data_IF_121869531370
#
_entry.id   IF_121869531370
#
_cell.length_a   1.000
_cell.length_b   1.000
_cell.length_c   1.000
_cell.angle_alpha   90.00
_cell.angle_beta   90.00
_cell.angle_gamma   90.00
#
_symmetry.space_group_name_H-M   'P 1'
#
loop_
_entity.id
_entity.type
_entity.pdbx_description
1 polymer ?
2 water ?
#
# COMPACT_ATOMS: atom_id res chain seq x y z
N UNK A 7 -26.13 15.39 -12.50
CA UNK A 7 -24.92 14.57 -12.17
C UNK A 7 -24.13 14.25 -13.43
N UNK A 8 -23.15 15.09 -13.72
CA UNK A 8 -22.31 14.92 -14.88
C UNK A 8 -21.07 14.10 -14.53
N UNK A 9 -20.41 13.55 -15.56
CA UNK A 9 -19.22 12.74 -15.38
C UNK A 9 -19.41 11.71 -14.27
N UNK A 10 -20.63 11.18 -14.14
CA UNK A 10 -20.92 10.22 -13.09
C UNK A 10 -20.40 8.80 -13.36
N UNK A 11 -19.74 8.62 -14.49
CA UNK A 11 -19.17 7.33 -14.87
C UNK A 11 -17.65 7.43 -14.70
N UNK A 12 -17.11 6.65 -13.75
CA UNK A 12 -15.68 6.67 -13.46
C UNK A 12 -15.03 5.31 -13.23
N UNK A 13 -13.70 5.29 -13.33
CA UNK A 13 -12.94 4.05 -13.11
C UNK A 13 -12.20 4.14 -11.78
N UNK A 14 -12.39 3.11 -10.96
CA UNK A 14 -11.76 3.05 -9.65
C UNK A 14 -10.87 1.82 -9.63
N UNK A 15 -9.57 2.07 -9.55
CA UNK A 15 -8.58 1.02 -9.55
C UNK A 15 -7.96 0.79 -8.18
N UNK A 16 -7.85 -0.48 -7.84
CA UNK A 16 -7.25 -0.89 -6.61
C UNK A 16 -6.56 -2.24 -6.80
N UNK A 17 -6.05 -2.80 -5.71
CA UNK A 17 -5.26 -4.02 -5.77
C UNK A 17 -5.83 -5.38 -5.37
N UNK A 18 -5.28 -6.46 -5.94
CA UNK A 18 -5.71 -7.84 -5.66
C UNK A 18 -5.14 -8.27 -4.31
N UNK A 19 -5.50 -7.56 -3.25
CA UNK A 19 -5.03 -7.89 -1.92
C UNK A 19 -6.19 -7.93 -0.96
N UNK A 20 -6.09 -8.80 0.04
CA UNK A 20 -7.13 -8.99 1.04
C UNK A 20 -7.54 -7.66 1.69
N UNK A 21 -6.56 -6.96 2.26
CA UNK A 21 -6.85 -5.69 2.91
C UNK A 21 -7.66 -4.77 1.98
N UNK A 22 -7.33 -4.80 0.69
CA UNK A 22 -8.03 -3.98 -0.29
C UNK A 22 -9.45 -4.47 -0.57
N UNK A 23 -9.60 -5.75 -0.87
CA UNK A 23 -10.91 -6.32 -1.15
C UNK A 23 -11.82 -6.08 0.06
N UNK A 24 -11.21 -6.21 1.24
CA UNK A 24 -11.89 -6.02 2.52
C UNK A 24 -12.49 -4.61 2.55
N UNK A 26 -12.95 -2.48 0.10
CA UNK A 26 -13.90 -2.25 -1.00
C UNK A 26 -15.09 -3.19 -1.08
N UNK A 27 -15.17 -4.19 -0.20
CA UNK A 27 -16.26 -5.14 -0.22
C UNK A 27 -17.65 -4.52 -0.33
N UNK A 28 -17.98 -3.59 0.56
CA UNK A 28 -19.29 -2.96 0.55
C UNK A 28 -19.60 -2.30 -0.79
N UNK A 30 -18.06 -2.99 -3.82
CA UNK A 30 -18.08 -3.98 -4.89
C UNK A 30 -19.33 -4.88 -4.86
N UNK A 31 -20.13 -4.78 -3.80
CA UNK A 31 -21.34 -5.59 -3.72
C UNK A 31 -22.62 -4.79 -3.64
N UNK A 32 -22.63 -3.65 -4.31
CA UNK A 32 -23.81 -2.81 -4.34
C UNK A 32 -24.40 -2.50 -2.97
N UNK A 33 -23.58 -2.59 -1.93
CA UNK A 33 -24.03 -2.32 -0.57
C UNK A 33 -23.91 -0.83 -0.25
N UNK A 34 -23.35 -0.06 -1.18
CA UNK A 34 -23.18 1.38 -0.98
C UNK A 34 -24.06 2.13 -1.97
N UNK A 35 -24.97 2.94 -1.44
CA UNK A 35 -25.88 3.70 -2.29
C UNK A 35 -25.20 4.96 -2.83
N UNK A 36 -25.05 5.03 -4.14
CA UNK A 36 -24.41 6.17 -4.79
C UNK A 36 -24.92 6.39 -6.20
N UNK A 37 -24.90 7.64 -6.66
CA UNK A 37 -25.33 7.95 -8.02
C UNK A 37 -24.18 7.80 -9.01
N UNK A 38 -23.00 7.44 -8.51
CA UNK A 38 -21.84 7.24 -9.36
C UNK A 38 -21.89 5.86 -10.02
N UNK A 39 -21.57 5.80 -11.30
CA UNK A 39 -21.53 4.54 -12.04
C UNK A 39 -20.06 4.11 -12.04
N UNK A 40 -19.69 3.33 -11.04
CA UNK A 40 -18.31 2.89 -10.86
C UNK A 40 -17.90 1.60 -11.57
N UNK A 41 -16.73 1.65 -12.20
CA UNK A 41 -16.17 0.47 -12.87
C UNK A 41 -14.85 0.16 -12.16
N UNK A 42 -14.78 -1.01 -11.56
CA UNK A 42 -13.58 -1.41 -10.84
C UNK A 42 -12.55 -2.08 -11.75
N UNK A 43 -11.30 -1.74 -11.47
CA UNK A 43 -10.15 -2.26 -12.19
C UNK A 43 -9.17 -2.70 -11.11
N UNK A 44 -8.85 -3.99 -11.09
CA UNK A 44 -7.94 -4.57 -10.11
C UNK A 44 -6.59 -4.90 -10.74
N UNK A 45 -5.53 -4.32 -10.21
CA UNK A 45 -4.20 -4.55 -10.74
C UNK A 45 -3.17 -4.36 -9.62
N UNK A 46 -2.00 -4.96 -9.79
CA UNK A 46 -0.94 -4.86 -8.80
C UNK A 46 -0.54 -3.41 -8.56
N UNK A 47 -0.26 -3.12 -7.29
CA UNK A 47 0.11 -1.77 -6.84
C UNK A 47 1.21 -1.12 -7.69
N UNK A 48 2.21 -1.89 -8.11
CA UNK A 48 3.26 -1.28 -8.90
C UNK A 48 2.71 -0.92 -10.28
N UNK A 49 1.78 -1.73 -10.78
CA UNK A 49 1.16 -1.45 -12.09
C UNK A 49 0.39 -0.13 -12.02
N UNK A 50 -0.29 0.10 -10.91
CA UNK A 50 -1.05 1.34 -10.72
C UNK A 50 -0.13 2.54 -10.50
N UNK A 51 1.00 2.34 -9.83
CA UNK A 51 1.93 3.44 -9.59
C UNK A 51 2.47 3.92 -10.94
N UNK A 52 2.72 2.99 -11.85
CA UNK A 52 3.23 3.34 -13.17
C UNK A 52 2.16 3.92 -14.07
N UNK A 53 1.00 3.28 -14.15
CA UNK A 53 -0.08 3.78 -15.00
C UNK A 53 -0.57 5.15 -14.53
N UNK A 54 -0.27 5.49 -13.28
CA UNK A 54 -0.67 6.77 -12.71
C UNK A 54 0.08 7.93 -13.34
N UNK A 55 1.17 7.62 -14.03
CA UNK A 55 1.98 8.65 -14.69
C UNK A 55 1.30 9.15 -15.96
N UNK A 56 0.21 8.51 -16.33
CA UNK A 56 -0.56 8.88 -17.50
C UNK A 56 -1.96 9.37 -17.09
N UNK A 57 -2.23 9.40 -15.79
CA UNK A 57 -3.53 9.83 -15.27
C UNK A 57 -4.61 8.99 -15.92
N UNK A 58 -4.39 7.68 -15.91
CA UNK A 58 -5.29 6.72 -16.51
C UNK A 58 -6.67 6.64 -15.86
N UNK A 59 -6.72 6.47 -14.55
CA UNK A 59 -8.00 6.35 -13.87
C UNK A 59 -8.40 7.60 -13.10
N UNK A 60 -9.70 7.72 -12.84
CA UNK A 60 -10.23 8.84 -12.07
C UNK A 60 -9.79 8.69 -10.61
N UNK A 61 -9.86 7.47 -10.11
CA UNK A 61 -9.45 7.18 -8.73
C UNK A 61 -8.61 5.91 -8.71
N UNK A 62 -7.42 5.99 -8.15
CA UNK A 62 -6.54 4.83 -8.09
C UNK A 62 -5.75 4.72 -6.80
N UNK A 63 -5.53 3.50 -6.32
CA UNK A 63 -4.72 3.32 -5.12
C UNK A 63 -3.32 3.65 -5.63
N UNK A 64 -2.41 3.97 -4.73
CA UNK A 64 -1.05 4.31 -5.14
C UNK A 64 -0.14 4.52 -3.94
N UNK A 65 1.09 4.01 -4.03
CA UNK A 65 2.07 4.13 -2.96
C UNK A 65 2.36 5.59 -2.62
N UNK A 66 2.60 5.89 -1.36
CA UNK A 66 2.89 7.27 -0.99
C UNK A 66 4.11 7.74 -1.81
N UNK A 67 5.11 6.88 -1.92
CA UNK A 67 6.31 7.18 -2.69
C UNK A 67 5.93 7.72 -4.07
N UNK A 68 5.27 6.87 -4.85
CA UNK A 68 4.83 7.22 -6.20
C UNK A 68 4.08 8.54 -6.26
N UNK A 69 3.20 8.77 -5.28
CA UNK A 69 2.41 9.99 -5.23
C UNK A 69 3.25 11.26 -5.37
N UNK A 70 4.44 11.25 -4.79
CA UNK A 70 5.31 12.42 -4.85
C UNK A 70 5.69 12.76 -6.30
N UNK A 71 5.60 11.78 -7.19
CA UNK A 71 5.93 11.96 -8.60
C UNK A 71 4.69 12.21 -9.48
N UNK A 72 3.55 12.46 -8.87
CA UNK A 72 2.33 12.71 -9.63
C UNK A 72 1.27 13.51 -8.88
N UNK A 73 1.74 14.37 -7.97
CA UNK A 73 0.87 15.22 -7.18
C UNK A 73 0.41 16.44 -7.99
N UNK A 74 0.79 16.46 -9.26
CA UNK A 74 0.40 17.55 -10.17
C UNK A 74 -0.97 17.25 -10.80
N UNK A 75 -1.20 15.97 -11.07
CA UNK A 75 -2.46 15.55 -11.68
C UNK A 75 -3.39 14.86 -10.69
N UNK A 76 -2.83 14.43 -9.56
CA UNK A 76 -3.60 13.73 -8.54
C UNK A 76 -3.49 14.37 -7.17
N UNK A 77 -4.51 14.20 -6.33
CA UNK A 77 -4.44 14.71 -4.97
C UNK A 77 -4.82 13.55 -4.05
N UNK A 78 -4.37 13.60 -2.81
CA UNK A 78 -4.66 12.53 -1.86
C UNK A 78 -6.07 12.58 -1.35
N UNK A 79 -6.76 11.44 -1.44
CA UNK A 79 -8.15 11.37 -0.95
C UNK A 79 -8.11 11.12 0.56
N UNK A 80 -8.97 11.78 1.32
CA UNK A 80 -8.94 11.61 2.77
C UNK A 80 -9.14 10.17 3.25
N UNK A 81 -9.81 9.35 2.44
CA UNK A 81 -10.07 7.96 2.79
C UNK A 81 -9.43 6.96 1.83
N UNK A 82 -8.99 5.82 2.39
CA UNK A 82 -8.40 4.78 1.57
C UNK A 82 -6.94 4.52 1.85
N UNK A 83 -6.27 5.44 2.56
CA UNK A 83 -4.85 5.25 2.86
C UNK A 83 -4.57 4.06 3.77
N UNK A 84 -3.39 3.46 3.62
CA UNK A 84 -2.99 2.35 4.47
C UNK A 84 -1.80 2.91 5.25
N UNK A 85 -1.87 2.83 6.57
CA UNK A 85 -0.82 3.38 7.42
C UNK A 85 -0.35 2.42 8.50
N UNK A 86 0.97 2.20 8.54
CA UNK A 86 1.52 1.30 9.54
C UNK A 86 1.69 2.08 10.82
N UNK A 87 1.53 1.41 11.96
CA UNK A 87 1.66 2.05 13.26
C UNK A 87 2.19 0.99 14.21
N UNK A 88 3.50 0.82 14.24
CA UNK A 88 4.11 -0.19 15.10
C UNK A 88 4.43 -1.44 14.29
N UNK A 89 4.17 -1.34 12.99
CA UNK A 89 4.40 -2.41 12.03
C UNK A 89 4.43 -1.86 10.61
N UNK A 90 4.90 -2.67 9.67
CA UNK A 90 4.98 -2.27 8.27
C UNK A 90 5.83 -3.21 7.45
N UNK A 91 6.33 -2.78 6.28
CA UNK A 91 7.16 -3.66 5.44
C UNK A 91 8.47 -4.07 6.11
N UNK A 92 9.05 -5.16 5.65
CA UNK A 92 10.30 -5.62 6.23
C UNK A 92 11.14 -6.29 5.16
N UNK A 93 12.41 -6.50 5.49
CA UNK A 93 13.31 -7.19 4.59
C UNK A 93 13.63 -8.47 5.36
N UNK A 94 13.49 -9.61 4.68
CA UNK A 94 13.73 -10.90 5.32
C UNK A 94 14.85 -11.66 4.63
N UNK A 95 15.46 -12.59 5.36
CA UNK A 95 16.56 -13.40 4.82
C UNK A 95 16.64 -14.77 5.51
N UNK A 96 17.38 -15.70 4.94
CA UNK A 96 17.48 -17.03 5.54
C UNK A 96 18.20 -16.98 6.88
N UNK A 97 19.03 -15.96 7.07
CA UNK A 97 19.75 -15.78 8.34
C UNK A 97 20.07 -14.28 8.52
N UNK A 98 20.65 -13.93 9.64
CA UNK A 98 20.98 -12.53 9.92
C UNK A 98 22.14 -12.05 9.05
N UNK A 99 21.93 -10.94 8.35
CA UNK A 99 22.96 -10.34 7.50
C UNK A 99 22.90 -8.84 7.69
N UNK A 100 23.83 -8.10 7.09
CA UNK A 100 23.83 -6.65 7.23
C UNK A 100 23.05 -5.93 6.13
N UNK A 101 22.96 -6.54 4.96
CA UNK A 101 22.25 -5.98 3.81
C UNK A 101 23.08 -5.04 2.93
N UNK A 102 24.16 -4.50 3.49
CA UNK A 102 25.02 -3.59 2.73
C UNK A 102 25.75 -4.35 1.61
N UNK A 103 25.59 -3.87 0.39
CA UNK A 103 26.22 -4.51 -0.76
C UNK A 103 25.47 -5.74 -1.25
N UNK A 104 24.46 -6.16 -0.49
CA UNK A 104 23.67 -7.34 -0.84
C UNK A 104 22.66 -7.12 -1.97
N UNK A 105 22.19 -8.22 -2.55
CA UNK A 105 21.21 -8.16 -3.64
C UNK A 105 19.83 -8.42 -3.04
N UNK A 106 18.99 -7.39 -3.02
CA UNK A 106 17.65 -7.53 -2.45
C UNK A 106 16.51 -7.44 -3.45
N UNK A 107 15.67 -8.46 -3.45
CA UNK A 107 14.50 -8.50 -4.34
C UNK A 107 13.49 -7.47 -3.84
N UNK A 108 12.97 -6.66 -4.76
CA UNK A 108 12.00 -5.62 -4.43
C UNK A 108 10.77 -5.75 -5.34
N UNK A 109 9.57 -5.62 -4.77
CA UNK A 109 8.30 -5.74 -5.50
C UNK A 109 8.05 -4.63 -6.54
N UNK A 110 8.59 -3.45 -6.29
CA UNK A 110 8.37 -2.35 -7.21
C UNK A 110 9.16 -1.11 -6.85
N UNK A 111 9.81 -0.55 -7.87
CA UNK A 111 10.63 0.65 -7.70
C UNK A 111 9.91 1.81 -7.03
N UNK A 112 8.65 2.01 -7.37
CA UNK A 112 7.90 3.13 -6.84
C UNK A 112 7.12 2.90 -5.54
N UNK A 113 7.30 1.76 -4.89
CA UNK A 113 6.56 1.52 -3.66
C UNK A 113 7.20 2.29 -2.52
N UNK A 114 6.39 2.59 -1.52
CA UNK A 114 6.87 3.30 -0.36
C UNK A 114 7.94 2.46 0.36
N UNK A 115 7.75 1.15 0.36
CA UNK A 115 8.70 0.25 1.00
C UNK A 115 10.07 0.35 0.34
N UNK A 116 10.11 0.62 -0.96
CA UNK A 116 11.40 0.74 -1.62
C UNK A 116 12.08 2.03 -1.21
N UNK A 117 11.32 3.12 -1.20
CA UNK A 117 11.84 4.41 -0.80
C UNK A 117 12.47 4.27 0.59
N UNK A 118 11.75 3.62 1.51
CA UNK A 118 12.26 3.40 2.87
C UNK A 118 13.58 2.61 2.86
N UNK A 119 13.63 1.52 2.10
CA UNK A 119 14.83 0.72 2.02
C UNK A 119 15.99 1.58 1.52
N UNK A 120 15.75 2.32 0.45
CA UNK A 120 16.77 3.19 -0.14
C UNK A 120 17.24 4.26 0.84
N UNK A 121 16.45 4.53 1.89
CA UNK A 121 16.82 5.51 2.90
C UNK A 121 17.56 4.86 4.06
N UNK A 122 17.25 3.60 4.34
CA UNK A 122 17.91 2.89 5.44
C UNK A 122 19.24 2.28 5.03
N UNK A 123 19.33 1.82 3.78
CA UNK A 123 20.53 1.20 3.23
C UNK A 123 20.86 1.98 1.94
N UNK A 124 21.84 2.87 2.02
CA UNK A 124 22.20 3.69 0.86
C UNK A 124 23.17 3.07 -0.11
N UNK A 125 23.27 1.75 -0.08
CA UNK A 125 24.18 1.06 -0.99
C UNK A 125 23.89 -0.44 -1.03
N UNK A 126 23.08 -0.84 -2.00
CA UNK A 126 22.76 -2.25 -2.15
C UNK A 126 22.29 -2.47 -3.59
N UNK A 127 22.01 -3.72 -3.95
CA UNK A 127 21.54 -3.99 -5.31
C UNK A 127 20.10 -4.41 -5.34
N UNK A 128 19.20 -3.49 -5.74
CA UNK A 128 17.77 -3.76 -5.83
C UNK A 128 17.47 -4.60 -7.08
N UNK A 129 16.83 -5.74 -6.87
CA UNK A 129 16.50 -6.63 -7.98
C UNK A 129 15.00 -6.57 -8.28
N UNK A 130 14.63 -5.72 -9.23
CA UNK A 130 13.24 -5.55 -9.65
C UNK A 130 12.65 -6.94 -9.84
N UNK A 132 8.46 -9.20 -9.46
CA UNK A 132 7.06 -9.23 -9.02
C UNK A 132 6.96 -9.75 -7.58
N UNK A 133 6.04 -9.19 -6.79
CA UNK A 133 5.92 -9.59 -5.39
C UNK A 133 5.74 -11.10 -5.20
N UNK A 134 4.93 -11.71 -6.06
CA UNK A 134 4.65 -13.13 -5.98
C UNK A 134 5.85 -14.04 -6.28
N UNK A 135 7.07 -13.52 -6.14
CA UNK A 135 8.23 -14.35 -6.38
C UNK A 135 9.36 -14.05 -5.42
N UNK A 136 9.15 -13.04 -4.57
CA UNK A 136 10.15 -12.65 -3.60
C UNK A 136 10.50 -13.76 -2.62
N UNK A 137 9.49 -14.38 -2.02
CA UNK A 137 9.73 -15.43 -1.05
C UNK A 137 10.50 -16.59 -1.63
N UNK A 138 10.07 -17.08 -2.79
CA UNK A 138 10.74 -18.19 -3.43
C UNK A 138 12.22 -17.82 -3.68
N UNK A 139 12.48 -16.66 -4.27
CA UNK A 139 13.85 -16.23 -4.56
C UNK A 139 14.77 -16.23 -3.35
N UNK A 140 14.22 -15.90 -2.19
CA UNK A 140 15.03 -15.88 -0.99
C UNK A 140 15.36 -17.27 -0.49
N UNK A 141 14.34 -18.10 -0.38
CA UNK A 141 14.49 -19.48 0.07
C UNK A 141 15.43 -20.25 -0.85
N UNK A 142 15.36 -19.98 -2.15
CA UNK A 142 16.23 -20.68 -3.09
C UNK A 142 17.55 -19.94 -3.33
N UNK A 143 17.84 -18.96 -2.47
CA UNK A 143 19.08 -18.18 -2.54
C UNK A 143 19.39 -17.54 -3.90
N UNK A 144 18.32 -17.08 -4.55
CA UNK A 144 18.44 -16.43 -5.84
C UNK A 144 18.92 -15.00 -5.55
N UNK A 145 18.62 -14.55 -4.33
CA UNK A 145 19.02 -13.23 -3.86
C UNK A 145 19.44 -13.35 -2.39
N UNK A 146 19.94 -12.28 -1.80
CA UNK A 146 20.35 -12.35 -0.40
C UNK A 146 19.17 -12.04 0.51
N UNK A 147 18.29 -11.17 0.05
CA UNK A 147 17.13 -10.78 0.85
C UNK A 147 15.97 -10.32 0.00
N UNK A 148 14.80 -10.21 0.63
CA UNK A 148 13.60 -9.78 -0.08
C UNK A 148 12.78 -8.79 0.73
N UNK A 149 12.20 -7.83 0.03
CA UNK A 149 11.36 -6.81 0.64
C UNK A 149 9.91 -7.26 0.50
N UNK A 150 9.20 -7.35 1.62
CA UNK A 150 7.82 -7.80 1.64
C UNK A 150 6.88 -6.66 2.01
N UNK A 151 6.01 -6.27 1.08
CA UNK A 151 5.07 -5.20 1.35
C UNK A 151 3.65 -5.69 1.60
N UNK A 152 3.39 -6.95 1.31
CA UNK A 152 2.05 -7.50 1.53
C UNK A 152 1.99 -8.40 2.76
N UNK A 153 1.16 -9.43 2.72
CA UNK A 153 1.00 -10.30 3.87
C UNK A 153 2.25 -11.06 4.29
N UNK A 154 3.33 -10.92 3.54
CA UNK A 154 4.57 -11.60 3.88
C UNK A 154 5.09 -11.10 5.21
N UNK A 155 4.91 -9.79 5.46
CA UNK A 155 5.37 -9.15 6.69
C UNK A 155 4.87 -9.83 7.98
N UNK A 156 3.81 -10.63 7.89
CA UNK A 156 3.32 -11.33 9.08
C UNK A 156 3.27 -12.84 8.90
N UNK A 157 3.91 -13.33 7.84
CA UNK A 157 3.93 -14.77 7.56
C UNK A 157 5.30 -15.34 7.26
N UNK A 158 6.29 -14.48 7.06
CA UNK A 158 7.64 -14.92 6.73
C UNK A 158 8.19 -16.00 7.65
N UNK A 159 7.81 -15.96 8.93
CA UNK A 159 8.28 -16.96 9.90
C UNK A 159 7.88 -18.40 9.54
N UNK A 160 6.77 -18.55 8.80
CA UNK A 160 6.30 -19.88 8.41
C UNK A 160 7.27 -20.56 7.44
N UNK A 161 8.15 -19.77 6.80
CA UNK A 161 9.10 -20.30 5.84
C UNK A 161 10.48 -20.39 6.48
N UNK A 162 10.51 -20.27 7.80
CA UNK A 162 11.77 -20.34 8.51
C UNK A 162 12.65 -19.13 8.25
N UNK A 163 12.06 -18.04 7.75
CA UNK A 163 12.82 -16.83 7.47
C UNK A 163 12.70 -15.89 8.66
N UNK A 164 13.62 -14.93 8.73
CA UNK A 164 13.59 -13.95 9.80
C UNK A 164 13.89 -12.54 9.31
N UNK A 165 13.30 -11.57 10.00
CA UNK A 165 13.48 -10.18 9.67
C UNK A 165 14.90 -9.70 9.98
N UNK A 166 15.53 -9.10 8.99
CA UNK A 166 16.88 -8.57 9.12
C UNK A 166 16.82 -7.04 9.14
N UNK A 167 15.70 -6.48 8.69
CA UNK A 167 15.49 -5.03 8.70
C UNK A 167 14.01 -4.79 8.89
N UNK A 168 13.65 -4.17 10.00
CA UNK A 168 12.24 -3.87 10.27
C UNK A 168 12.08 -2.39 9.91
N UNK A 169 11.51 -2.14 8.73
CA UNK A 169 11.33 -0.79 8.23
C UNK A 169 10.58 0.12 9.18
N UNK A 170 9.70 -0.42 10.00
CA UNK A 170 9.01 0.42 10.96
C UNK A 170 9.96 0.86 12.06
N UNK A 171 10.82 -0.03 12.53
CA UNK A 171 11.75 0.37 13.59
C UNK A 171 12.65 1.47 13.05
N UNK A 172 13.03 1.32 11.79
CA UNK A 172 13.91 2.31 11.17
C UNK A 172 13.20 3.65 11.05
N UNK A 173 11.93 3.62 10.67
CA UNK A 173 11.16 4.85 10.51
C UNK A 173 10.88 5.52 11.84
N UNK A 174 10.63 4.70 12.86
CA UNK A 174 10.35 5.20 14.17
C UNK A 174 11.56 5.98 14.70
N UNK A 175 12.75 5.58 14.27
CA UNK A 175 13.97 6.26 14.69
C UNK A 175 14.12 7.60 13.96
N UNK A 176 13.40 7.76 12.86
CA UNK A 176 13.49 9.02 12.08
C UNK A 176 12.46 10.05 12.51
N UNK A 177 11.23 9.60 12.76
CA UNK A 177 10.18 10.51 13.18
C UNK A 177 9.14 9.74 13.99
N UNK A 178 8.49 10.44 14.93
CA UNK A 178 7.50 9.82 15.80
C UNK A 178 6.08 10.06 15.33
N UNK A 179 5.73 9.42 14.21
CA UNK A 179 4.41 9.55 13.61
C UNK A 179 4.10 8.25 12.86
N UNK A 180 2.81 8.00 12.58
CA UNK A 180 2.43 6.78 11.85
C UNK A 180 3.20 6.69 10.52
N UNK A 181 3.21 5.52 9.89
CA UNK A 181 3.93 5.33 8.63
C UNK A 181 3.03 5.22 7.40
N UNK A 182 2.98 6.27 6.55
CA UNK A 182 2.15 6.30 5.32
C UNK A 182 2.68 5.31 4.30
N UNK A 183 1.86 4.34 3.89
CA UNK A 183 2.31 3.34 2.92
C UNK A 183 1.58 3.41 1.58
N UNK A 184 0.29 3.13 1.61
CA UNK A 184 -0.51 3.18 0.39
C UNK A 184 -1.51 4.31 0.53
N UNK A 185 -1.87 4.95 -0.58
CA UNK A 185 -2.82 6.06 -0.52
C UNK A 185 -3.90 5.94 -1.57
N UNK A 186 -5.02 6.60 -1.33
CA UNK A 186 -6.06 6.61 -2.33
C UNK A 186 -5.92 7.96 -3.01
N UNK A 187 -5.78 7.94 -4.33
CA UNK A 187 -5.57 9.16 -5.10
C UNK A 187 -6.71 9.44 -6.09
N UNK A 188 -7.15 10.69 -6.15
CA UNK A 188 -8.21 11.10 -7.05
C UNK A 188 -7.73 12.21 -8.00
N UNK A 189 -7.93 11.99 -9.30
CA UNK A 189 -7.50 12.92 -10.34
C UNK A 189 -8.02 14.33 -10.02
N UNK A 190 -7.21 15.35 -10.28
CA UNK A 190 -7.62 16.71 -9.95
C UNK A 190 -8.63 17.35 -10.90
N UNK A 191 -8.84 16.75 -12.07
CA UNK A 191 -9.78 17.31 -13.04
C UNK A 191 -11.25 16.92 -12.83
N UNK A 192 -11.52 16.13 -11.79
CA UNK A 192 -12.89 15.71 -11.50
C UNK A 192 -13.61 16.81 -10.74
N UNK A 193 -14.91 16.93 -10.97
CA UNK A 193 -15.69 17.96 -10.30
C UNK A 193 -15.75 17.80 -8.79
N UNK A 194 -16.08 18.89 -8.11
CA UNK A 194 -16.19 18.88 -6.66
C UNK A 194 -17.28 17.89 -6.28
N UNK A 195 -18.30 17.83 -7.13
CA UNK A 195 -19.44 16.93 -6.94
C UNK A 195 -18.97 15.47 -6.85
N UNK A 196 -18.22 15.04 -7.87
CA UNK A 196 -17.70 13.68 -7.90
C UNK A 196 -16.71 13.45 -6.76
N UNK A 197 -15.90 14.46 -6.43
CA UNK A 197 -14.93 14.30 -5.35
C UNK A 197 -15.61 14.00 -4.02
N UNK A 198 -16.61 14.80 -3.65
CA UNK A 198 -17.29 14.61 -2.39
C UNK A 198 -18.09 13.31 -2.35
N UNK A 199 -18.76 13.01 -3.46
CA UNK A 199 -19.56 11.80 -3.53
C UNK A 199 -18.74 10.55 -3.35
N UNK A 200 -17.63 10.45 -4.09
CA UNK A 200 -16.80 9.26 -3.98
C UNK A 200 -16.20 9.14 -2.60
N UNK A 201 -15.84 10.27 -2.01
CA UNK A 201 -15.27 10.27 -0.66
C UNK A 201 -16.29 9.67 0.30
N UNK A 202 -17.55 10.07 0.12
CA UNK A 202 -18.64 9.58 0.97
C UNK A 202 -18.83 8.08 0.80
N UNK A 203 -18.82 7.61 -0.45
CA UNK A 203 -19.00 6.20 -0.72
C UNK A 203 -17.81 5.40 -0.21
N UNK A 205 -15.77 6.15 2.35
CA UNK A 205 -15.83 6.08 3.82
C UNK A 205 -16.85 5.06 4.28
N UNK A 206 -18.00 5.04 3.61
CA UNK A 206 -19.04 4.12 3.98
C UNK A 206 -18.58 2.68 3.79
N UNK A 207 -17.85 2.43 2.70
CA UNK A 207 -17.40 1.07 2.43
C UNK A 207 -16.41 0.57 3.50
N UNK A 208 -15.56 1.47 3.97
CA UNK A 208 -14.56 1.17 5.00
C UNK A 208 -15.24 0.90 6.35
N UNK A 209 -16.13 1.80 6.74
CA UNK A 209 -16.86 1.66 7.99
C UNK A 209 -17.66 0.36 7.97
N UNK A 210 -18.21 0.01 6.81
CA UNK A 210 -18.98 -1.22 6.70
C UNK A 210 -18.09 -2.44 7.00
N UNK A 211 -16.86 -2.42 6.49
CA UNK A 211 -15.93 -3.52 6.70
C UNK A 211 -15.61 -3.76 8.17
N UNK A 212 -15.41 -2.68 8.92
CA UNK A 212 -15.09 -2.78 10.35
C UNK A 212 -16.25 -3.34 11.18
N UNK A 213 -17.48 -2.95 10.82
CA UNK A 213 -18.68 -3.40 11.52
C UNK A 213 -19.11 -4.80 11.08
N UNK A 214 -18.52 -5.26 9.98
CA UNK A 214 -18.83 -6.57 9.45
C UNK A 214 -17.53 -7.21 8.98
N UNK A 215 -16.57 -7.38 9.89
CA UNK A 215 -15.28 -7.96 9.55
C UNK A 215 -15.34 -9.35 8.94
N UNK A 216 -16.23 -10.19 9.45
CA UNK A 216 -16.31 -11.54 8.90
C UNK A 216 -16.93 -11.57 7.51
N UNK A 217 -17.98 -10.79 7.30
CA UNK A 217 -18.61 -10.76 6.00
C UNK A 217 -17.64 -10.20 4.96
N UNK A 218 -17.11 -9.02 5.20
CA UNK A 218 -16.17 -8.40 4.27
C UNK A 218 -14.93 -9.25 4.02
N UNK A 219 -14.42 -9.89 5.07
CA UNK A 219 -13.24 -10.73 4.96
C UNK A 219 -13.52 -11.99 4.15
N UNK A 220 -14.76 -12.45 4.17
CA UNK A 220 -15.14 -13.67 3.45
C UNK A 220 -14.86 -13.53 1.96
N UNK A 221 -15.30 -12.43 1.37
CA UNK A 221 -15.07 -12.19 -0.04
C UNK A 221 -13.58 -11.92 -0.28
N UNK A 222 -12.97 -11.16 0.62
CA UNK A 222 -11.57 -10.80 0.51
C UNK A 222 -10.66 -12.01 0.42
N UNK A 224 -10.51 -14.26 -1.52
CA UNK A 224 -10.03 -14.57 -2.86
C UNK A 224 -8.58 -14.07 -3.09
N UNK A 225 -8.11 -13.18 -2.22
CA UNK A 225 -6.76 -12.66 -2.32
C UNK A 225 -5.94 -12.97 -1.07
N UNK A 226 -6.45 -13.86 -0.23
CA UNK A 226 -5.79 -14.23 1.02
C UNK A 226 -4.41 -14.86 0.83
N UNK A 227 -4.20 -15.50 -0.31
CA UNK A 227 -2.91 -16.11 -0.58
C UNK A 227 -2.50 -17.14 0.47
N UNK A 228 -3.39 -18.09 0.79
CA UNK A 228 -3.07 -19.12 1.76
C UNK A 228 -3.35 -18.78 3.22
N UNK A 229 -3.50 -17.50 3.52
CA UNK A 229 -3.78 -17.06 4.88
C UNK A 229 -5.13 -17.59 5.32
N UNK A 230 -5.20 -18.03 6.57
CA UNK A 230 -6.45 -18.51 7.14
C UNK A 230 -7.29 -17.27 7.43
N UNK A 231 -8.54 -17.47 7.80
CA UNK A 231 -9.47 -16.36 8.08
C UNK A 231 -9.02 -15.39 9.18
N UNK A 232 -8.46 -15.93 10.25
CA UNK A 232 -8.02 -15.09 11.35
C UNK A 232 -6.84 -14.22 10.96
N UNK A 233 -5.86 -14.83 10.33
CA UNK A 233 -4.65 -14.14 9.91
C UNK A 233 -5.01 -13.06 8.89
N UNK A 234 -5.98 -13.35 8.03
CA UNK A 234 -6.40 -12.39 7.02
C UNK A 234 -7.12 -11.20 7.66
N UNK A 235 -7.98 -11.48 8.63
CA UNK A 235 -8.71 -10.41 9.31
C UNK A 235 -7.70 -9.50 9.98
N UNK A 236 -6.72 -10.11 10.65
CA UNK A 236 -5.67 -9.37 11.36
C UNK A 236 -4.91 -8.47 10.38
N UNK A 237 -4.57 -8.99 9.21
CA UNK A 237 -3.84 -8.22 8.20
C UNK A 237 -4.67 -7.05 7.69
N UNK A 238 -5.91 -7.35 7.32
CA UNK A 238 -6.80 -6.32 6.81
C UNK A 238 -7.04 -5.24 7.86
N UNK A 241 -4.31 -2.52 8.17
CA UNK A 241 -4.25 -1.44 7.19
C UNK A 241 -5.59 -0.86 6.76
N UNK A 242 -6.64 -1.22 7.48
CA UNK A 242 -7.98 -0.71 7.20
C UNK A 242 -8.62 -0.36 8.55
N UNK A 243 -8.33 0.84 9.04
CA UNK A 243 -8.86 1.31 10.33
C UNK A 243 -9.09 2.82 10.32
N UNK A 244 -8.99 3.45 11.49
CA UNK A 244 -9.20 4.90 11.60
C UNK A 244 -8.47 5.72 10.54
N UNK A 245 -7.18 5.44 10.36
CA UNK A 245 -6.35 6.18 9.42
C UNK A 245 -6.90 6.07 8.00
N UNK A 246 -7.47 4.91 7.68
CA UNK A 246 -8.05 4.67 6.36
C UNK A 246 -9.36 5.41 6.23
N UNK A 247 -10.12 5.49 7.31
CA UNK A 247 -11.41 6.17 7.26
C UNK A 247 -11.24 7.67 7.03
N UNK A 248 -10.23 8.26 7.67
CA UNK A 248 -9.93 9.69 7.54
C UNK A 248 -8.47 9.94 7.93
N UNK A 250 -5.63 11.49 9.54
CA UNK A 250 -5.46 12.50 10.59
C UNK A 250 -4.30 13.43 10.32
N UNK A 251 -4.20 14.50 11.11
CA UNK A 251 -3.11 15.47 10.92
C UNK A 251 -1.72 14.86 11.04
N UNK A 252 -1.55 13.91 11.94
CA UNK A 252 -0.26 13.26 12.15
C UNK A 252 0.26 12.56 10.90
N UNK A 253 -0.65 11.92 10.17
CA UNK A 253 -0.29 11.24 8.93
C UNK A 253 0.07 12.24 7.84
N UNK A 254 -0.59 13.40 7.84
CA UNK A 254 -0.26 14.43 6.85
C UNK A 254 1.16 14.88 7.14
N UNK A 255 1.49 15.01 8.42
CA UNK A 255 2.82 15.45 8.83
C UNK A 255 3.88 14.42 8.45
N UNK A 256 3.52 13.15 8.61
CA UNK A 256 4.43 12.04 8.29
C UNK A 256 4.79 12.03 6.81
N UNK A 257 3.81 12.26 5.94
CA UNK A 257 4.11 12.28 4.51
C UNK A 257 5.05 13.42 4.25
N UNK A 258 4.71 14.59 4.79
CA UNK A 258 5.54 15.77 4.60
C UNK A 258 6.98 15.40 4.96
N UNK A 259 7.17 14.78 6.12
CA UNK A 259 8.50 14.37 6.58
C UNK A 259 9.14 13.37 5.62
N UNK A 260 8.39 12.31 5.32
CA UNK A 260 8.87 11.28 4.42
C UNK A 260 9.42 11.91 3.14
N UNK A 261 8.65 12.81 2.55
CA UNK A 261 9.06 13.46 1.30
C UNK A 261 10.31 14.30 1.47
N UNK A 262 10.37 15.06 2.57
CA UNK A 262 11.53 15.89 2.86
C UNK A 262 12.76 15.00 2.89
N UNK A 264 13.19 12.19 1.45
CA UNK A 264 13.47 11.69 0.11
C UNK A 264 14.14 12.75 -0.76
N UNK A 265 13.62 13.97 -0.68
CA UNK A 265 14.17 15.07 -1.45
C UNK A 265 15.64 15.28 -1.04
N UNK A 266 15.89 15.34 0.26
CA UNK A 266 17.24 15.54 0.83
C UNK A 266 18.28 14.54 0.40
N UNK A 267 17.84 13.41 -0.15
CA UNK A 267 18.78 12.41 -0.62
C UNK A 267 18.68 12.21 -2.12
N UNK A 268 17.88 13.04 -2.77
CA UNK A 268 17.73 12.92 -4.21
C UNK A 268 17.11 11.61 -4.65
N UNK A 269 16.14 11.11 -3.89
CA UNK A 269 15.50 9.86 -4.27
C UNK A 269 14.31 10.10 -5.18
N UNK A 270 13.74 11.31 -5.12
CA UNK A 270 12.60 11.68 -5.94
C UNK A 270 13.01 12.25 -7.29
#
# INVERSE_FOLDING_TARGET
>A
MGHHHHHHSHKIRVAHTPDADDAFXFYAXTHGKVDTWLEIEHVIEDIETLNRKAFNAEYEVTAISAHAYALLDDKYRILSAGASVGDGYGPVVVAKSEISLDGKRIAVPGRYTTANLLLKLAVEDFEPVEXPFDRIIQAVLDEEVDAGLLIHEGQITYADYGLKCVLDLWDWWSEQVKLPLPLGLNAIRRDLSVEVQEEFLRAXRESIAFAIENPDEAIEYAXKYSRGLDRERAKRFAXXYVNDYTYNXPESVDAALKKLYEXAEAKGLIKMPKLDILRL
#
